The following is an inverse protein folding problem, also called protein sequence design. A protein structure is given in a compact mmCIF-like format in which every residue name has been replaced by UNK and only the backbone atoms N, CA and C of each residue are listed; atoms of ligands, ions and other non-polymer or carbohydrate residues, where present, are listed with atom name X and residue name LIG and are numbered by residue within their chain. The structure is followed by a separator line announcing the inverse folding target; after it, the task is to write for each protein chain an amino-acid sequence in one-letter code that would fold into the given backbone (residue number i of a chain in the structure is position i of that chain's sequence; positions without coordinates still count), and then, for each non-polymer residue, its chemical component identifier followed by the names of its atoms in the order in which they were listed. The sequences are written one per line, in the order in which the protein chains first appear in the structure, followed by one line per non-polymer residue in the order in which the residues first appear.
data_IF_797986052365
#
_entry.id   IF_797986052365
#
_cell.length_a   1.000
_cell.length_b   1.000
_cell.length_c   1.000
_cell.angle_alpha   90.00
_cell.angle_beta   90.00
_cell.angle_gamma   90.00
#
_symmetry.space_group_name_H-M   'P 1'
#
loop_
_entity.id
_entity.type
_entity.pdbx_description
1 polymer ?
#
# COMPACT_ATOMS: atom_id res chain seq x y z
N UNK A 1 -19.08 -16.44 -12.20
CA UNK A 1 -18.53 -15.00 -12.95
C UNK A 1 -17.61 -14.35 -11.75
N UNK A 2 -16.41 -15.13 -10.99
CA UNK A 2 -15.48 -13.78 -10.33
C UNK A 2 -14.23 -14.26 -10.43
N UNK A 3 -13.73 -15.10 -11.17
CA UNK A 3 -12.49 -15.26 -11.60
C UNK A 3 -11.97 -13.91 -12.54
N UNK A 4 -12.37 -13.52 -13.89
CA UNK A 4 -12.55 -12.23 -14.30
C UNK A 4 -12.47 -11.15 -13.31
N UNK A 5 -12.97 -10.78 -12.58
CA UNK A 5 -13.33 -9.52 -11.60
C UNK A 5 -12.01 -9.58 -10.68
N UNK A 6 -10.94 -10.70 -10.74
CA UNK A 6 -9.70 -10.43 -10.40
C UNK A 6 -8.44 -10.21 -10.86
N UNK A 7 -9.03 -10.34 -12.22
CA UNK A 7 -7.54 -9.63 -13.14
C UNK A 7 -7.71 -8.09 -13.52
N UNK A 8 -9.26 -7.64 -13.38
CA UNK A 8 -9.26 -6.22 -13.55
C UNK A 8 -9.27 -5.42 -12.42
N UNK A 9 -9.16 -6.27 -10.98
CA UNK A 9 -8.69 -5.83 -9.90
C UNK A 9 -6.75 -5.33 -10.06
N UNK A 10 -6.42 -6.12 -10.40
CA UNK A 10 -4.85 -5.97 -10.60
C UNK A 10 -4.67 -4.84 -11.45
N UNK A 11 -5.08 -4.81 -13.06
CA UNK A 11 -4.78 -3.78 -13.11
C UNK A 11 -5.01 -2.20 -12.79
N UNK A 12 -6.00 -1.94 -11.81
CA UNK A 12 -6.17 -0.60 -10.98
C UNK A 12 -5.16 -0.66 -10.10
N UNK A 13 -3.91 -2.04 -9.98
CA UNK A 13 -2.80 -1.50 -8.82
C UNK A 13 -1.67 -1.45 -10.06
N UNK A 14 -1.65 -0.28 -11.48
CA UNK A 14 -0.51 -0.07 -11.57
C UNK A 14 -0.09 1.39 -10.96
N UNK A 15 0.50 1.42 -9.75
CA UNK A 15 0.62 2.53 -9.35
C UNK A 15 1.20 3.54 -10.12
N UNK A 16 1.21 4.88 -10.10
CA UNK A 16 1.90 5.65 -11.19
C UNK A 16 3.40 5.44 -9.95
N UNK A 17 4.78 6.10 -11.06
CA UNK A 17 6.12 5.81 -10.72
C UNK A 17 6.26 6.95 -9.43
N UNK A 18 5.01 8.43 -10.01
CA UNK A 18 5.46 9.47 -9.55
C UNK A 18 5.33 9.17 -7.83
N UNK A 19 3.40 8.66 -7.65
CA UNK A 19 2.97 8.31 -6.40
C UNK A 19 3.94 7.36 -5.90
N UNK A 20 4.89 6.14 -6.36
CA UNK A 20 5.56 5.71 -5.36
C UNK A 20 7.23 5.94 -4.90
N UNK A 21 7.07 6.68 -5.87
CA UNK A 21 8.55 7.80 -5.30
C UNK A 21 8.27 8.65 -4.08
N UNK A 22 7.35 9.38 -4.15
CA UNK A 22 6.73 10.18 -2.89
C UNK A 22 6.54 9.21 -1.37
N UNK A 23 5.33 8.10 -2.12
CA UNK A 23 5.29 6.89 -1.18
C UNK A 23 6.81 6.53 -0.21
N UNK A 24 7.72 6.61 -1.06
CA UNK A 24 9.04 6.34 -0.43
C UNK A 24 9.76 7.40 0.23
N UNK A 25 9.45 8.78 -0.09
CA UNK A 25 10.04 9.98 0.35
C UNK A 25 9.51 9.63 2.03
N UNK A 26 7.99 10.19 1.72
CA UNK A 26 7.45 9.48 3.05
C UNK A 26 7.48 8.83 3.78
N UNK A 27 8.09 7.48 3.73
CA UNK A 27 8.16 6.84 4.43
C UNK A 27 9.58 6.79 5.10
N UNK A 28 10.52 7.52 4.27
CA UNK A 28 12.21 7.71 5.09
C UNK A 28 11.28 9.03 6.11
N UNK A 29 10.72 9.80 5.90
CA UNK A 29 10.44 10.99 6.80
C UNK A 29 9.57 10.91 7.89
N UNK A 30 8.50 10.11 7.67
CA UNK A 30 7.68 9.78 8.40
C UNK A 30 7.44 8.11 9.19
N UNK A 31 8.56 6.92 9.78
CA UNK A 31 9.13 5.73 9.54
C UNK A 31 7.88 5.47 11.05
N UNK A 32 7.06 6.35 11.76
CA UNK A 32 5.97 5.96 12.70
C UNK A 32 4.45 5.28 11.64
N UNK A 33 4.32 6.50 10.75
CA UNK A 33 2.99 6.41 10.24
C UNK A 33 3.24 5.28 9.47
N UNK A 34 4.49 5.04 8.95
CA UNK A 34 4.24 3.92 7.80
C UNK A 34 4.70 2.48 8.43
N UNK A 35 5.13 2.58 9.73
CA UNK A 35 5.04 1.15 10.72
C UNK A 35 3.56 1.07 10.85
N UNK A 36 2.59 2.05 11.65
CA UNK A 36 1.76 1.74 11.79
C UNK A 36 0.38 1.43 10.17
N UNK A 37 0.62 2.02 9.25
CA UNK A 37 0.42 1.47 8.05
C UNK A 37 0.42 -0.03 7.54
N UNK A 38 1.85 -0.27 7.86
CA UNK A 38 2.44 -1.96 7.21
C UNK A 38 1.81 -2.48 8.99
N UNK A 39 1.76 -1.90 9.81
CA UNK A 39 1.30 -3.72 11.10
C UNK A 39 -0.58 -3.30 10.42
N UNK A 40 -1.37 -1.91 10.07
CA UNK A 40 -2.74 -1.94 9.90
C UNK A 40 -2.55 -3.53 8.72
N UNK A 41 -1.87 -2.88 7.97
CA UNK A 41 -2.05 -4.08 6.79
C UNK A 41 -1.64 -6.06 7.52
N UNK A 42 -0.35 -6.01 8.06
CA UNK A 42 -0.39 -7.37 9.03
C UNK A 42 -0.94 -7.34 9.54
N UNK A 43 -2.27 -6.71 10.23
CA UNK A 43 -3.47 -7.08 11.46
C UNK A 43 -2.65 -6.88 12.57
N UNK A 44 -1.52 -6.20 12.79
CA UNK A 44 -1.01 -5.81 13.90
C UNK A 44 -1.57 -4.95 14.37
N UNK A 45 -2.28 -4.67 15.06
CA UNK A 45 -2.70 -3.88 15.92
C UNK A 45 -1.76 -3.68 17.07
N UNK A 46 -1.15 -2.82 17.51
CA UNK A 46 -0.52 -2.83 18.65
C UNK A 46 -1.01 -2.05 19.92
N UNK A 47 -1.85 -2.61 20.73
CA UNK A 47 -2.92 -2.18 22.05
C UNK A 47 -2.07 -1.95 22.67
#
# INVERSE_FOLDING_TARGET
MRLFSRFFRARRTASNLTTELERARLSRTMPGQTAAMAAARFGFIVN
#
